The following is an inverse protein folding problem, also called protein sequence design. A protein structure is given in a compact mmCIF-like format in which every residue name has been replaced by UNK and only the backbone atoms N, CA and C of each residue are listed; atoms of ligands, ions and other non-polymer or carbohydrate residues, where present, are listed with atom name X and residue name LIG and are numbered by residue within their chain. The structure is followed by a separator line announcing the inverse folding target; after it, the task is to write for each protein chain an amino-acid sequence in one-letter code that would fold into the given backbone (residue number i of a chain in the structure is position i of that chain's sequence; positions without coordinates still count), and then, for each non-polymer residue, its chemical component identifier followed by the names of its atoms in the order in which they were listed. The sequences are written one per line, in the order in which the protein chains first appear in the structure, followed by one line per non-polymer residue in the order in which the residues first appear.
data_IF_500094099202
#
_entry.id   IF_500094099202
#
_cell.length_a   1.000
_cell.length_b   1.000
_cell.length_c   1.000
_cell.angle_alpha   90.00
_cell.angle_beta   90.00
_cell.angle_gamma   90.00
#
_symmetry.space_group_name_H-M   'P 1'
#
loop_
_entity.id
_entity.type
_entity.pdbx_description
1 polymer ?
#
# COMPACT_ATOMS: atom_id res chain seq x y z
N UNK A 1 -15.24 -12.78 -13.01
CA UNK A 1 -14.01 -13.19 -13.81
C UNK A 1 -12.94 -12.66 -13.75
N UNK A 2 -12.46 -10.96 -13.71
CA UNK A 2 -11.51 -10.51 -13.70
C UNK A 2 -10.72 -10.96 -12.78
N UNK A 3 -11.07 -10.56 -11.31
CA UNK A 3 -10.34 -10.56 -10.02
C UNK A 3 -10.15 -12.35 -9.95
N UNK A 4 -9.79 -13.29 -10.53
CA UNK A 4 -9.63 -15.21 -10.64
C UNK A 4 -8.34 -14.93 -11.32
N UNK A 5 -8.35 -14.00 -12.56
CA UNK A 5 -7.17 -14.22 -13.52
C UNK A 5 -6.23 -13.40 -12.85
N UNK A 6 -6.60 -12.27 -12.23
CA UNK A 6 -5.71 -11.27 -11.58
C UNK A 6 -4.74 -12.04 -10.38
N UNK A 7 -5.50 -12.93 -9.88
CA UNK A 7 -4.72 -13.47 -8.85
C UNK A 7 -4.13 -14.99 -9.24
N UNK A 8 -4.40 -15.58 -10.67
CA UNK A 8 -3.53 -16.94 -11.56
C UNK A 8 -2.40 -16.34 -11.50
N UNK A 9 -2.21 -14.69 -12.21
CA UNK A 9 -1.45 -13.80 -12.75
C UNK A 9 -0.42 -13.44 -11.98
N UNK A 10 -0.48 -13.30 -10.66
CA UNK A 10 0.09 -13.19 -9.32
C UNK A 10 0.90 -13.74 -9.00
N UNK A 11 0.24 -15.27 -8.92
CA UNK A 11 0.61 -16.36 -8.23
C UNK A 11 1.62 -16.65 -9.31
N UNK A 12 1.73 -16.52 -10.90
CA UNK A 12 2.49 -17.28 -11.87
C UNK A 12 3.83 -16.62 -11.57
N UNK A 13 3.82 -15.10 -11.24
CA UNK A 13 4.82 -14.26 -11.07
C UNK A 13 5.68 -14.36 -9.75
N UNK A 14 5.22 -15.17 -8.65
CA UNK A 14 5.53 -15.76 -7.96
C UNK A 14 5.99 -16.68 -7.91
N UNK A 15 5.48 -17.61 -8.48
CA UNK A 15 5.94 -19.30 -8.92
C UNK A 15 7.44 -19.14 -9.90
N UNK A 16 8.57 -19.13 -9.65
CA UNK A 16 9.75 -19.39 -10.02
C UNK A 16 10.09 -20.32 -10.89
N UNK A 17 9.26 -21.60 -10.69
CA UNK A 17 9.53 -22.55 -11.30
C UNK A 17 8.14 -23.73 -11.32
N UNK A 18 7.05 -23.13 -11.51
CA UNK A 18 5.99 -23.47 -12.25
C UNK A 18 5.27 -24.01 -10.80
N UNK A 19 5.59 -24.62 -10.19
CA UNK A 19 5.17 -24.90 -8.70
C UNK A 19 3.93 -24.53 -8.11
N UNK A 20 2.97 -24.31 -7.94
CA UNK A 20 1.56 -23.65 -7.53
C UNK A 20 1.40 -24.36 -6.66
N UNK A 21 2.22 -23.88 -4.81
CA UNK A 21 2.17 -24.69 -3.66
C UNK A 21 0.64 -23.81 -3.15
N UNK A 22 -0.09 -24.46 -2.25
CA UNK A 22 -1.41 -23.33 -1.52
C UNK A 22 -1.06 -22.24 -0.15
N UNK A 23 0.64 -22.00 -0.38
CA UNK A 23 0.71 -20.96 0.53
C UNK A 23 1.40 -20.02 -0.34
N UNK A 24 1.69 -20.16 -1.76
CA UNK A 24 1.44 -18.92 -3.19
C UNK A 24 0.51 -18.38 -3.06
N UNK A 25 -0.69 -19.40 -3.54
CA UNK A 25 -2.30 -18.70 -3.28
C UNK A 25 -2.75 -17.89 -2.21
N UNK A 26 -2.36 -18.45 -1.26
CA UNK A 26 -2.55 -17.39 -0.05
C UNK A 26 -1.46 -16.11 -0.29
N UNK A 27 -0.53 -16.15 -0.52
CA UNK A 27 0.28 -14.81 -0.64
C UNK A 27 -0.41 -14.01 -1.66
N UNK A 28 -0.85 -14.50 -3.19
CA UNK A 28 -1.70 -14.05 -4.23
C UNK A 28 -2.93 -13.84 -3.65
N UNK A 29 -3.37 -14.34 -2.83
CA UNK A 29 -5.36 -13.79 -2.74
C UNK A 29 -4.64 -12.45 -1.82
N UNK A 30 -3.42 -12.75 -0.79
CA UNK A 30 -3.89 -11.65 0.15
C UNK A 30 -2.94 -10.20 -0.21
N UNK A 31 -2.50 -10.15 -1.41
CA UNK A 31 -1.92 -9.23 -2.22
C UNK A 31 -2.85 -8.91 -2.97
N UNK A 32 -4.15 -9.14 -3.15
CA UNK A 32 -5.55 -8.56 -3.83
C UNK A 32 -6.28 -8.00 -2.19
N UNK A 33 -6.06 -7.89 -1.17
CA UNK A 33 -6.50 -7.74 -0.37
C UNK A 33 -6.16 -6.60 0.05
N UNK A 34 -4.46 -6.20 0.01
CA UNK A 34 -4.17 -4.96 -0.21
C UNK A 34 -4.13 -4.17 -1.26
N UNK A 35 -4.66 -4.56 -2.28
CA UNK A 35 -4.82 -3.63 -3.05
C UNK A 35 -6.34 -3.07 -3.68
N UNK A 36 -6.93 -3.05 -2.28
CA UNK A 36 -8.44 -2.74 -2.03
C UNK A 36 -8.63 -1.04 -2.94
N UNK A 37 -9.24 -1.14 -3.91
CA UNK A 37 -9.38 -0.52 -5.48
C UNK A 37 -10.53 0.91 -4.74
N UNK A 38 -11.02 0.42 -3.29
CA UNK A 38 -12.05 1.54 -3.09
C UNK A 38 -11.46 2.87 -2.43
N UNK A 39 -10.82 3.26 -2.63
CA UNK A 39 -9.86 4.45 -1.79
C UNK A 39 -9.79 4.75 -0.54
N UNK A 40 -10.74 4.06 0.50
CA UNK A 40 -10.63 4.17 1.48
C UNK A 40 -9.64 3.89 2.61
N UNK A 41 -9.16 2.86 2.27
CA UNK A 41 -7.25 2.63 2.59
C UNK A 41 -6.49 3.82 2.46
N UNK A 42 -6.44 4.39 1.24
CA UNK A 42 -5.44 5.06 0.80
C UNK A 42 -5.96 6.31 1.70
N UNK A 43 -6.90 7.02 1.88
CA UNK A 43 -7.71 7.87 2.70
C UNK A 43 -7.32 7.66 3.67
N UNK A 44 -7.54 6.65 4.92
CA UNK A 44 -7.14 6.18 6.28
C UNK A 44 -5.85 6.67 6.47
N UNK A 45 -4.82 6.63 5.56
CA UNK A 45 -3.39 6.05 5.36
C UNK A 45 -2.70 7.29 5.76
N UNK A 46 -3.10 8.21 4.53
CA UNK A 46 -2.57 9.58 4.67
C UNK A 46 -3.30 10.59 6.05
N UNK A 47 -4.54 10.10 6.14
CA UNK A 47 -5.00 11.14 7.50
C UNK A 47 -4.32 10.94 8.36
N UNK A 48 -4.02 9.35 8.39
CA UNK A 48 -2.65 8.73 9.64
C UNK A 48 -1.80 9.29 9.82
N UNK A 49 -0.91 10.17 8.46
CA UNK A 49 -0.02 10.46 8.28
C UNK A 49 0.00 11.57 8.98
N UNK A 50 -0.77 12.44 8.35
CA UNK A 50 -1.10 14.07 9.16
C UNK A 50 -1.22 13.97 10.60
N UNK A 51 -1.90 13.25 10.98
CA UNK A 51 -2.05 13.25 12.45
C UNK A 51 -0.47 12.85 13.46
N UNK A 52 0.04 11.32 12.75
CA UNK A 52 1.47 11.25 13.54
C UNK A 52 2.44 12.44 13.25
N UNK A 53 2.07 13.17 12.02
CA UNK A 53 3.48 14.65 12.11
C UNK A 53 3.22 15.49 12.89
N UNK A 54 1.40 15.69 13.14
CA UNK A 54 1.29 16.74 14.49
C UNK A 54 1.62 16.19 15.61
N UNK A 55 1.33 15.00 16.00
CA UNK A 55 2.24 14.44 17.68
C UNK A 55 3.13 14.11 17.32
N UNK A 56 4.34 14.69 16.38
CA UNK A 56 5.80 14.46 16.26
C UNK A 56 6.16 13.20 16.85
N UNK A 57 5.41 12.07 15.88
CA UNK A 57 5.57 10.87 15.53
C UNK A 57 6.11 10.32 14.71
N UNK A 58 7.49 10.50 14.25
CA UNK A 58 8.49 10.88 12.84
C UNK A 58 8.48 9.31 12.57
N UNK A 59 8.48 7.99 13.89
CA UNK A 59 8.19 6.73 13.31
C UNK A 59 6.98 6.18 12.65
N UNK A 60 6.12 6.54 12.99
CA UNK A 60 4.43 6.10 12.79
C UNK A 60 4.38 6.79 11.26
N UNK A 61 4.83 7.85 11.20
CA UNK A 61 4.52 8.61 9.81
C UNK A 61 5.29 7.97 8.75
N UNK A 62 6.80 7.71 8.73
CA UNK A 62 8.04 7.06 7.78
C UNK A 62 7.09 5.67 7.90
N UNK A 63 6.58 4.95 8.89
CA UNK A 63 6.12 3.64 8.61
C UNK A 63 4.76 3.31 7.30
N UNK A 64 3.74 4.90 7.80
CA UNK A 64 2.81 4.44 7.01
C UNK A 64 3.05 5.04 5.65
N UNK A 65 4.06 6.19 5.33
CA UNK A 65 4.81 6.22 4.33
C UNK A 65 5.59 4.64 3.51
N UNK A 66 6.07 4.39 4.01
CA UNK A 66 6.39 2.65 3.54
C UNK A 66 5.48 2.07 2.84
N UNK A 67 4.38 2.02 3.73
CA UNK A 67 2.87 1.20 3.47
C UNK A 67 2.35 1.88 2.40
N UNK A 68 1.99 3.21 2.04
CA UNK A 68 1.36 3.67 0.83
C UNK A 68 2.50 2.80 -0.39
N UNK A 69 3.84 3.32 -0.09
CA UNK A 69 4.72 3.11 -1.40
C UNK A 69 4.52 1.38 -1.31
N UNK A 70 4.34 0.48 -0.95
CA UNK A 70 4.56 -1.04 -0.75
C UNK A 70 3.23 -1.55 -1.33
N UNK A 71 1.79 -0.49 -0.97
CA UNK A 71 0.78 -0.43 -1.50
C UNK A 71 0.38 -0.01 -3.20
N UNK A 72 1.58 0.54 -3.69
CA UNK A 72 1.89 0.91 -5.34
C UNK A 72 0.89 2.55 -5.41
N UNK A 73 1.20 3.31 -4.44
CA UNK A 73 1.01 4.41 -4.50
C UNK A 73 2.29 5.25 -5.46
N UNK A 74 1.44 6.61 -5.82
CA UNK A 74 2.75 7.44 -6.53
C UNK A 74 3.62 8.32 -5.41
N UNK A 75 4.92 7.82 -5.77
CA UNK A 75 5.58 8.47 -4.91
C UNK A 75 5.72 9.93 -4.98
N UNK A 76 5.61 10.73 -5.89
CA UNK A 76 5.29 11.82 -6.61
C UNK A 76 4.11 12.47 -5.91
N UNK A 77 3.01 11.43 -5.80
CA UNK A 77 1.73 11.67 -4.76
C UNK A 77 1.82 12.05 -3.25
N UNK A 78 2.92 11.10 -2.72
CA UNK A 78 2.80 11.35 -0.94
C UNK A 78 3.85 12.30 -0.67
N UNK A 79 5.19 12.71 -2.04
CA UNK A 79 5.73 13.80 -1.36
C UNK A 79 4.84 15.14 -1.76
N UNK A 80 4.05 15.52 -2.18
CA UNK A 80 3.09 16.47 -2.73
C UNK A 80 2.10 16.41 -1.49
N UNK A 81 1.72 15.47 -0.97
CA UNK A 81 0.78 15.73 0.62
C UNK A 81 1.73 16.11 1.57
N UNK A 82 3.17 15.44 1.88
CA UNK A 82 4.37 15.85 2.91
C UNK A 82 4.58 17.40 2.82
N UNK A 83 4.68 17.77 1.73
CA UNK A 83 5.14 18.75 1.45
C UNK A 83 4.08 20.16 1.63
N UNK A 84 2.71 20.01 1.28
CA UNK A 84 1.61 20.83 1.59
C UNK A 84 1.65 20.73 2.89
N UNK A 85 1.73 19.47 4.07
CA UNK A 85 1.63 19.75 5.60
C UNK A 85 2.65 20.42 6.10
N UNK A 86 3.78 20.21 5.35
CA UNK A 86 5.01 21.11 5.78
C UNK A 86 4.68 22.64 5.60
N UNK A 87 3.53 23.28 4.34
CA UNK A 87 2.99 24.98 4.66
C UNK A 87 2.06 25.25 5.39
N UNK A 88 1.22 23.80 5.87
CA UNK A 88 0.17 24.37 6.71
C UNK A 88 0.38 24.19 8.19
N UNK A 89 0.63 23.03 8.60
CA UNK A 89 0.80 22.51 10.28
C UNK A 89 2.23 22.83 10.73
N UNK A 90 3.64 23.43 10.01
CA UNK A 90 4.57 23.70 10.36
C UNK A 90 5.06 25.20 10.40
#
# INVERSE_FOLDING_TARGET
MRNALNTLESALFLAKDGVVTDQIILQAGQKSIYYDRDGEEHHNIISAIHKSLRDSDGDAACYRVQRMLMGGEGPLYVARRLLRFASEDI
#
